data_IF_704013593291
#
_entry.id   IF_704013593291
#
_cell.length_a   1.000
_cell.length_b   1.000
_cell.length_c   1.000
_cell.angle_alpha   90.00
_cell.angle_beta   90.00
_cell.angle_gamma   90.00
#
_symmetry.space_group_name_H-M   'P 1'
#
loop_
_entity.id
_entity.type
_entity.pdbx_description
1 polymer ?
#
# COMPACT_ATOMS: atom_id res chain seq x y z
N UNK A 1 1.33 -16.31 48.51
CA UNK A 1 0.40 -16.57 48.06
C UNK A 1 -0.21 -14.47 48.36
N UNK A 2 -0.46 -14.50 49.17
CA UNK A 2 -1.46 -13.18 49.23
C UNK A 2 -0.72 -12.18 48.59
N UNK A 3 0.79 -11.97 48.96
CA UNK A 3 1.48 -10.88 48.42
C UNK A 3 1.71 -10.76 46.89
N UNK A 4 1.40 -12.12 46.24
CA UNK A 4 1.32 -12.12 44.69
C UNK A 4 0.01 -11.38 44.47
N UNK A 5 -1.35 -11.79 44.79
CA UNK A 5 -2.11 -11.45 44.75
C UNK A 5 -2.72 -10.42 44.49
N UNK A 6 -2.22 -9.41 45.83
CA UNK A 6 -2.72 -8.15 45.91
C UNK A 6 -2.11 -7.57 45.05
N UNK A 7 -0.83 -7.71 44.72
CA UNK A 7 0.06 -7.01 43.82
C UNK A 7 -0.37 -6.93 42.35
N UNK A 8 -0.94 -8.33 41.55
CA UNK A 8 -1.99 -8.71 40.71
C UNK A 8 -3.13 -7.18 40.31
N UNK A 9 -3.82 -7.34 41.96
CA UNK A 9 -4.88 -6.59 41.46
C UNK A 9 -4.56 -5.30 41.58
N UNK A 10 -3.61 -4.55 42.08
CA UNK A 10 -2.51 -3.16 41.85
C UNK A 10 -2.53 -3.10 40.55
N UNK A 11 -1.96 -3.66 39.93
CA UNK A 11 -1.37 -3.67 38.29
C UNK A 11 -2.77 -3.40 37.53
N UNK A 12 -3.48 -4.87 37.83
CA UNK A 12 -4.93 -4.73 36.56
C UNK A 12 -5.53 -3.28 36.70
N UNK A 13 -5.77 -2.72 38.52
CA UNK A 13 -6.59 -1.53 38.42
C UNK A 13 -5.99 -0.52 37.94
N UNK A 14 -4.62 -0.42 37.58
CA UNK A 14 -4.03 1.14 37.56
C UNK A 14 -3.97 0.62 36.40
N UNK A 15 -3.35 -0.10 35.90
CA UNK A 15 -2.90 -0.33 34.82
C UNK A 15 -4.09 -0.64 33.26
N UNK A 16 -4.90 -1.58 34.09
CA UNK A 16 -5.91 -1.88 33.30
C UNK A 16 -7.02 -0.91 33.11
N UNK A 17 -7.10 0.31 33.88
CA UNK A 17 -7.88 1.49 33.69
C UNK A 17 -7.42 2.29 32.63
N UNK A 18 -5.89 2.76 32.79
CA UNK A 18 -5.64 3.36 31.64
C UNK A 18 -5.46 3.20 30.19
N UNK A 19 -5.26 1.43 30.46
CA UNK A 19 -5.89 0.78 29.24
C UNK A 19 -6.81 1.01 28.57
N UNK A 20 -8.14 0.49 29.08
CA UNK A 20 -8.98 1.09 28.92
C UNK A 20 -9.93 2.50 27.81
N UNK A 21 -9.05 3.38 28.90
CA UNK A 21 -9.14 4.42 27.71
C UNK A 21 -8.30 4.35 26.63
N UNK A 22 -7.30 4.13 26.49
CA UNK A 22 -6.52 3.94 25.18
C UNK A 22 -7.17 2.92 24.32
N UNK A 23 -8.03 1.83 24.46
CA UNK A 23 -8.92 0.91 23.95
C UNK A 23 -9.70 1.20 23.47
N UNK A 24 -11.09 2.31 24.45
CA UNK A 24 -12.18 3.04 24.02
C UNK A 24 -11.23 4.17 22.81
N UNK A 25 -10.53 5.18 23.18
CA UNK A 25 -10.02 5.93 21.66
C UNK A 25 -9.54 4.61 20.70
N UNK A 26 -8.62 3.99 20.96
CA UNK A 26 -8.51 3.50 19.32
C UNK A 26 -9.46 2.33 19.17
N UNK A 27 -10.69 1.75 19.35
CA UNK A 27 -11.56 1.28 18.83
C UNK A 27 -12.65 2.40 18.07
N UNK A 28 -12.91 3.87 18.63
CA UNK A 28 -13.89 4.29 18.50
C UNK A 28 -12.71 5.04 16.91
N UNK A 29 -11.97 5.55 17.25
CA UNK A 29 -10.86 6.10 16.09
C UNK A 29 -10.82 4.74 14.63
N UNK A 30 -10.80 3.62 15.19
CA UNK A 30 -10.66 2.18 14.12
C UNK A 30 -12.17 2.42 13.59
N UNK A 31 -12.75 2.58 14.35
CA UNK A 31 -14.34 2.49 13.55
C UNK A 31 -14.54 3.32 12.15
N UNK A 32 -14.08 4.64 12.65
CA UNK A 32 -14.10 6.43 12.33
C UNK A 32 -13.49 5.88 10.87
N UNK A 33 -12.14 5.38 10.72
CA UNK A 33 -10.95 5.26 9.68
C UNK A 33 -11.61 4.22 8.63
N UNK A 34 -12.70 3.59 9.08
CA UNK A 34 -13.15 2.61 7.80
C UNK A 34 -13.77 3.66 6.86
N UNK A 35 -14.29 4.36 7.61
CA UNK A 35 -15.00 5.28 6.42
C UNK A 35 -13.99 6.72 5.71
N UNK A 36 -13.18 7.21 6.70
CA UNK A 36 -12.65 8.20 6.11
C UNK A 36 -10.74 7.71 6.75
N UNK A 37 -10.21 7.77 5.88
CA UNK A 37 -8.97 6.48 6.06
C UNK A 37 -7.68 7.63 5.50
N UNK A 38 -6.33 7.45 6.13
CA UNK A 38 -5.53 8.72 5.95
C UNK A 38 -5.30 9.05 4.35
N UNK A 39 -5.15 10.29 4.14
CA UNK A 39 -5.50 11.14 3.03
C UNK A 39 -4.30 10.45 2.09
N UNK A 40 -4.42 9.89 0.85
CA UNK A 40 -3.86 9.83 -0.08
C UNK A 40 -4.23 9.68 -1.72
N UNK A 41 -3.09 10.36 -2.24
CA UNK A 41 -3.46 10.31 -3.64
C UNK A 41 -3.53 9.50 -4.34
N UNK A 42 -4.43 8.62 -5.43
CA UNK A 42 -5.01 7.61 -6.11
C UNK A 42 -4.39 7.47 -6.81
N UNK A 43 -3.84 6.40 -8.17
CA UNK A 43 -3.72 6.22 -9.24
C UNK A 43 -4.36 6.37 -9.89
N UNK A 44 -5.92 6.17 -10.18
CA UNK A 44 -7.00 7.03 -10.83
C UNK A 44 -6.52 8.63 -11.07
N UNK A 45 -6.17 9.50 -9.83
CA UNK A 45 -6.23 10.44 -9.55
C UNK A 45 -5.00 11.41 -10.83
N UNK A 46 -3.95 10.43 -10.80
CA UNK A 46 -2.64 11.21 -10.89
C UNK A 46 -3.08 10.28 -12.69
N UNK A 47 -3.80 9.42 -13.25
CA UNK A 47 -3.81 9.01 -14.62
C UNK A 47 -4.56 9.66 -15.25
N UNK A 48 -5.87 10.22 -14.56
CA UNK A 48 -6.48 11.13 -14.93
C UNK A 48 -6.05 12.73 -15.44
N UNK A 49 -4.76 13.24 -14.91
CA UNK A 49 -4.34 14.13 -14.92
C UNK A 49 -2.96 13.88 -15.25
N UNK A 50 -2.73 12.72 -15.88
CA UNK A 50 -1.27 12.39 -17.15
C UNK A 50 -1.83 13.22 -18.63
N UNK A 51 -0.49 13.53 -18.78
CA UNK A 51 -0.65 14.65 -20.56
C UNK A 51 -1.20 13.04 -21.07
N UNK A 52 -1.59 13.24 -22.51
CA UNK A 52 -2.06 12.31 -23.24
C UNK A 52 -0.62 12.42 -24.66
N UNK A 53 -1.02 11.47 -24.98
CA UNK A 53 0.35 10.79 -26.11
C UNK A 53 -0.22 11.57 -27.10
N UNK A 54 0.56 12.97 -27.69
CA UNK A 54 0.10 13.77 -28.43
C UNK A 54 0.73 13.88 -29.97
N UNK A 55 1.64 12.58 -30.48
CA UNK A 55 2.58 12.83 -31.55
C UNK A 55 1.82 12.29 -32.30
N UNK A 56 1.29 12.61 -33.41
CA UNK A 56 1.08 11.64 -34.46
C UNK A 56 2.18 10.55 -35.54
N UNK A 57 3.78 10.79 -35.12
CA UNK A 57 4.60 9.90 -35.51
C UNK A 57 5.18 9.49 -34.48
N UNK A 58 4.86 8.42 -33.91
CA UNK A 58 5.68 7.77 -32.80
C UNK A 58 6.83 7.07 -33.74
N UNK A 59 8.22 7.03 -32.95
CA UNK A 59 9.50 6.81 -33.78
C UNK A 59 9.22 5.61 -33.90
N UNK A 60 9.58 4.61 -34.94
CA UNK A 60 10.66 2.85 -34.50
C UNK A 60 11.22 2.90 -33.68
N UNK A 61 10.77 1.80 -32.74
CA UNK A 61 11.33 0.91 -31.96
C UNK A 61 12.94 0.64 -31.56
N UNK A 62 13.00 0.52 -32.90
CA UNK A 62 14.65 0.15 -33.43
C UNK A 62 15.25 1.71 -32.93
N UNK A 63 14.71 2.80 -33.46
CA UNK A 63 15.63 4.06 -33.27
C UNK A 63 15.98 4.70 -31.77
N UNK A 64 15.43 3.89 -30.72
CA UNK A 64 15.29 4.28 -29.15
C UNK A 64 16.67 2.96 -28.90
N UNK A 65 15.94 1.93 -29.01
CA UNK A 65 17.36 0.57 -28.83
C UNK A 65 18.69 0.81 -29.35
N UNK A 66 19.02 1.80 -30.51
CA UNK A 66 20.18 1.85 -31.38
C UNK A 66 20.99 3.22 -29.93
N UNK A 67 19.85 4.05 -29.32
CA UNK A 67 20.12 5.18 -28.41
C UNK A 67 20.82 4.67 -26.88
N UNK A 68 20.57 3.55 -27.04
CA UNK A 68 20.93 3.29 -25.49
C UNK A 68 21.77 1.60 -25.61
N UNK A 69 22.56 1.59 -24.13
CA UNK A 69 23.76 1.09 -24.74
C UNK A 69 23.13 -0.55 -23.37
N UNK A 70 23.54 -2.01 -23.14
CA UNK A 70 22.98 -2.55 -22.42
C UNK A 70 21.71 -3.22 -22.46
N UNK A 71 20.94 -4.46 -22.01
CA UNK A 71 19.86 -4.99 -22.86
C UNK A 71 18.86 -4.18 -21.78
N UNK A 72 17.84 -4.03 -22.17
CA UNK A 72 16.39 -3.38 -21.86
C UNK A 72 15.86 -3.76 -20.91
N UNK A 73 16.01 -3.55 -19.58
CA UNK A 73 15.59 -4.07 -18.19
C UNK A 73 13.95 -3.93 -17.87
N UNK A 74 13.44 -2.10 -18.42
CA UNK A 74 12.22 -1.66 -18.14
C UNK A 74 11.92 -1.02 -19.27
N UNK A 75 10.91 -0.39 -20.40
CA UNK A 75 10.54 0.31 -20.92
C UNK A 75 9.28 0.96 -20.63
N UNK A 76 9.08 2.02 -20.85
CA UNK A 76 8.08 2.91 -20.71
C UNK A 76 8.22 3.76 -21.51
N UNK A 77 6.76 4.46 -22.67
CA UNK A 77 6.23 5.47 -23.16
C UNK A 77 5.24 6.09 -22.56
N UNK A 78 5.25 7.71 -22.08
CA UNK A 78 4.73 8.55 -21.71
C UNK A 78 5.14 9.70 -22.22
N UNK A 79 3.71 11.03 -22.05
CA UNK A 79 3.69 12.14 -21.68
C UNK A 79 4.15 13.16 -21.03
N UNK A 80 5.26 13.97 -20.83
CA UNK A 80 5.35 15.36 -20.20
C UNK A 80 6.10 16.23 -20.62
N UNK A 81 5.86 17.20 -20.06
CA UNK A 81 6.17 18.77 -20.71
C UNK A 81 6.03 18.88 -21.85
N UNK A 82 4.90 18.62 -22.65
CA UNK A 82 4.89 18.18 -23.78
C UNK A 82 5.92 17.52 -25.06
N UNK A 83 6.64 16.86 -24.40
CA UNK A 83 7.82 15.95 -24.56
C UNK A 83 6.96 14.13 -24.30
N UNK A 84 6.89 13.52 -25.30
CA UNK A 84 7.05 12.27 -25.72
C UNK A 84 8.01 11.47 -25.57
N UNK A 85 8.56 10.93 -23.95
CA UNK A 85 9.53 10.43 -23.26
C UNK A 85 9.19 8.76 -23.41
N UNK A 86 10.28 8.28 -23.81
CA UNK A 86 10.86 7.00 -23.60
C UNK A 86 11.75 6.57 -22.28
N UNK A 87 10.76 6.23 -20.97
CA UNK A 87 12.31 6.22 -20.23
C UNK A 87 12.43 4.48 -19.99
N UNK A 88 13.80 4.21 -19.93
CA UNK A 88 14.72 3.38 -20.71
C UNK A 88 15.02 2.88 -18.72
N UNK A 89 15.53 2.00 -18.58
CA UNK A 89 16.19 0.86 -17.36
C UNK A 89 17.28 0.50 -17.97
N UNK A 90 18.62 0.04 -18.55
CA UNK A 90 19.76 -0.42 -18.67
C UNK A 90 20.77 -0.78 -17.16
N UNK A 91 21.64 -2.00 -17.02
CA UNK A 91 22.09 -1.92 -15.82
C UNK A 91 21.94 -1.75 -14.61
N UNK A 92 20.66 -1.60 -14.45
CA UNK A 92 20.13 -1.28 -13.29
C UNK A 92 19.74 0.97 -13.08
N UNK A 93 20.04 1.50 -14.26
CA UNK A 93 20.23 2.56 -14.36
C UNK A 93 19.22 3.44 -15.39
N UNK A 94 18.30 4.30 -14.93
CA UNK A 94 17.52 5.00 -15.89
C UNK A 94 17.56 6.29 -16.37
N UNK A 95 17.13 6.11 -17.52
CA UNK A 95 17.59 7.13 -19.01
C UNK A 95 16.56 7.52 -19.01
N UNK A 96 15.61 8.75 -19.76
CA UNK A 96 14.59 9.47 -20.28
C UNK A 96 15.10 9.71 -21.61
N UNK A 97 14.27 9.56 -22.78
CA UNK A 97 15.04 9.98 -23.87
C UNK A 97 13.52 10.80 -24.91
N UNK A 98 13.86 11.43 -25.69
CA UNK A 98 13.09 11.98 -26.02
C UNK A 98 12.50 10.81 -27.23
N UNK A 99 11.17 10.45 -27.74
CA UNK A 99 10.51 10.31 -28.99
C UNK A 99 10.86 10.75 -30.25
N UNK A 100 10.94 12.05 -30.57
CA UNK A 100 11.53 12.70 -31.52
C UNK A 100 12.99 12.38 -31.80
N UNK A 101 12.84 11.62 -32.60
CA UNK A 101 14.55 11.74 -32.90
C UNK A 101 14.86 13.17 -34.20
N UNK A 102 13.98 13.94 -35.19
CA UNK A 102 14.51 14.89 -35.79
C UNK A 102 14.87 16.08 -35.00
N UNK A 103 15.12 16.56 -33.89
CA UNK A 103 15.88 17.33 -33.16
C UNK A 103 16.30 16.78 -32.09
N UNK A 104 18.02 17.66 -31.44
CA UNK A 104 18.96 17.49 -30.14
C UNK A 104 17.60 17.94 -29.09
N UNK A 105 16.36 17.07 -29.15
CA UNK A 105 15.52 17.59 -27.83
C UNK A 105 15.62 16.70 -26.96
N UNK A 106 16.89 17.44 -26.18
CA UNK A 106 17.13 16.91 -24.57
C UNK A 106 16.20 16.83 -24.13
N UNK A 107 15.66 16.35 -22.91
CA UNK A 107 14.73 16.19 -22.02
C UNK A 107 14.78 17.40 -21.25
N UNK A 108 13.70 18.00 -21.38
CA UNK A 108 13.16 19.54 -20.94
C UNK A 108 14.14 19.15 -18.83
N UNK A 109 14.72 20.21 -18.55
CA UNK A 109 15.23 19.98 -17.54
C UNK A 109 13.22 20.49 -16.46
N UNK A 110 13.63 19.45 -15.43
CA UNK A 110 12.67 19.80 -13.99
C UNK A 110 13.26 21.18 -13.45
N UNK A 111 12.58 22.20 -13.96
CA UNK A 111 12.36 23.44 -12.71
C UNK A 111 11.38 23.86 -11.89
N UNK A 112 11.17 24.53 -11.68
CA UNK A 112 9.95 25.01 -10.49
C UNK A 112 8.89 25.73 -11.19
N UNK A 113 9.57 26.23 -12.40
CA UNK A 113 8.13 26.52 -13.56
C UNK A 113 7.50 25.37 -13.88
N UNK A 114 7.82 24.44 -14.28
CA UNK A 114 7.20 22.98 -14.81
C UNK A 114 7.02 22.77 -13.59
N UNK A 115 6.98 22.36 -12.03
CA UNK A 115 6.05 22.31 -10.80
C UNK A 115 5.25 22.62 -10.74
N UNK A 116 5.35 24.15 -11.01
CA UNK A 116 3.87 25.28 -11.09
C UNK A 116 2.72 24.73 -11.96
N UNK A 117 3.27 24.19 -13.23
CA UNK A 117 2.53 23.83 -14.46
C UNK A 117 1.63 22.48 -13.58
N UNK A 118 2.70 21.70 -13.46
CA UNK A 118 1.61 20.45 -13.28
C UNK A 118 1.27 20.66 -11.65
N UNK A 119 1.54 21.57 -10.63
CA UNK A 119 0.78 21.99 -9.86
C UNK A 119 -0.87 22.48 -10.27
N UNK A 120 -1.19 23.29 -11.04
CA UNK A 120 -2.04 23.79 -11.63
C UNK A 120 -3.21 22.77 -12.27
N UNK A 121 -2.95 21.74 -12.76
CA UNK A 121 -3.58 20.47 -13.09
C UNK A 121 -4.28 19.86 -12.40
N UNK A 122 -4.26 20.14 -11.16
CA UNK A 122 -4.49 19.46 -9.74
C UNK A 122 -5.94 20.45 -9.17
N UNK A 123 -5.94 21.78 -9.36
CA UNK A 123 -6.98 22.69 -8.85
C UNK A 123 -7.14 23.82 -9.16
N UNK A 124 -7.85 24.04 -9.91
CA UNK A 124 -8.29 25.59 -10.70
C UNK A 124 -8.00 26.85 -10.05
N UNK A 125 -7.90 26.52 -8.43
CA UNK A 125 -8.15 27.78 -7.71
C UNK A 125 -6.36 28.18 -7.46
N UNK A 126 -5.98 30.03 -7.05
CA UNK A 126 -4.91 30.25 -7.23
C UNK A 126 -4.37 29.74 -5.89
N UNK A 127 -2.40 29.18 -6.16
CA UNK A 127 -1.39 28.98 -5.41
C UNK A 127 -1.66 30.13 -3.87
N UNK A 128 -1.43 30.17 -3.13
CA UNK A 128 -1.65 30.89 -1.85
C UNK A 128 -0.19 31.12 -1.80
N UNK A 129 0.33 29.94 -1.21
CA UNK A 129 1.99 29.69 -0.97
C UNK A 129 2.63 28.68 -1.64
N UNK A 130 3.83 28.53 -1.73
CA UNK A 130 4.68 27.32 -1.39
C UNK A 130 5.90 26.85 -1.13
N UNK A 131 5.79 25.67 -0.46
CA UNK A 131 6.85 25.49 1.01
C UNK A 131 7.57 24.55 -0.19
N UNK A 132 8.92 24.38 0.39
CA UNK A 132 9.78 23.63 -0.05
C UNK A 132 10.23 22.36 1.25
N UNK A 133 9.50 21.54 1.47
CA UNK A 133 10.38 20.01 1.95
C UNK A 133 11.40 19.54 1.67
N UNK A 134 12.13 19.90 2.87
CA UNK A 134 13.45 18.72 3.01
C UNK A 134 13.49 17.13 3.63
N UNK A 135 13.01 17.40 4.02
CA UNK A 135 12.06 16.21 5.38
C UNK A 135 10.71 15.70 5.53
N UNK A 136 10.72 14.46 5.88
CA UNK A 136 8.98 13.91 6.05
C UNK A 136 8.68 14.39 6.90
N UNK A 137 7.08 15.35 7.10
CA UNK A 137 6.55 15.84 8.04
C UNK A 137 5.18 15.01 7.70
N UNK A 138 4.09 15.12 8.43
CA UNK A 138 2.86 14.38 8.78
C UNK A 138 2.40 13.79 7.84
N UNK A 139 1.83 14.61 6.86
CA UNK A 139 1.25 14.19 5.53
C UNK A 139 1.92 13.38 4.42
N UNK A 140 3.44 13.24 4.33
CA UNK A 140 4.42 12.00 3.79
C UNK A 140 5.46 11.46 4.84
N UNK A 141 5.08 10.53 5.95
CA UNK A 141 5.52 10.10 6.75
C UNK A 141 6.50 8.89 6.06
N UNK A 142 5.54 8.15 4.74
CA UNK A 142 7.00 7.07 4.14
C UNK A 142 8.24 7.12 4.14
N UNK A 143 8.97 6.09 4.03
CA UNK A 143 10.51 6.18 3.73
C UNK A 143 10.70 6.16 2.35
N UNK A 144 9.63 5.92 1.43
CA UNK A 144 9.65 6.10 0.07
C UNK A 144 9.44 7.36 -0.55
N UNK A 145 9.16 8.66 0.31
CA UNK A 145 9.48 10.14 -0.03
C UNK A 145 11.12 10.50 0.02
N UNK A 146 11.58 9.47 0.78
CA UNK A 146 12.98 10.20 1.14
C UNK A 146 13.78 10.04 -0.42
N UNK A 147 13.76 9.48 -1.25
CA UNK A 147 13.83 9.39 -2.86
C UNK A 147 13.52 10.32 -3.61
N UNK A 148 12.47 10.75 -3.29
CA UNK A 148 11.94 11.78 -4.16
C UNK A 148 12.21 13.19 -3.45
N UNK A 149 12.67 13.67 -2.46
CA UNK A 149 12.70 14.77 -1.91
C UNK A 149 13.89 15.56 -2.91
N UNK A 150 13.56 17.06 -2.72
CA UNK A 150 12.79 17.97 -1.79
C UNK A 150 11.33 17.53 -2.41
N UNK A 151 10.15 17.83 -1.45
CA UNK A 151 9.15 17.97 -1.86
C UNK A 151 8.68 19.71 -2.06
N UNK A 152 7.62 19.78 -3.16
CA UNK A 152 7.16 21.40 -2.99
C UNK A 152 6.08 21.20 -2.65
N UNK A 153 5.57 21.60 -1.92
CA UNK A 153 4.11 21.89 -1.04
C UNK A 153 3.06 23.33 -1.51
N UNK A 154 2.01 23.22 -2.16
CA UNK A 154 1.43 24.07 -2.81
C UNK A 154 -0.51 24.01 -1.64
N UNK A 155 -0.05 24.81 -1.48
CA UNK A 155 -1.48 25.84 -0.88
C UNK A 155 -2.44 26.24 -1.70
N UNK A 156 -3.47 25.76 -2.04
CA UNK A 156 -4.82 26.49 -2.76
C UNK A 156 -5.51 26.88 -1.64
N UNK A 157 -6.51 28.11 -3.05
CA UNK A 157 -7.41 28.75 -2.50
C UNK A 157 -8.53 28.23 -2.83
N UNK A 158 -8.52 26.92 -2.70
CA UNK A 158 -10.10 26.73 -3.19
C UNK A 158 -10.92 26.46 -1.57
N UNK A 159 -11.67 25.87 -1.31
CA UNK A 159 -12.79 26.17 -0.17
C UNK A 159 -12.61 24.94 0.79
N UNK A 160 -11.66 23.66 0.00
CA UNK A 160 -11.29 22.19 0.41
C UNK A 160 -10.09 22.45 1.01
N UNK A 161 -9.71 23.91 0.86
CA UNK A 161 -8.06 23.93 1.06
C UNK A 161 -7.02 22.71 1.11
N UNK A 162 -6.79 22.68 -0.43
CA UNK A 162 -6.11 21.88 -0.83
C UNK A 162 -4.75 21.90 -0.81
N UNK A 163 -3.88 20.29 -0.22
CA UNK A 163 -2.50 20.44 -0.15
C UNK A 163 -1.58 20.22 -0.71
N UNK A 164 -1.36 20.07 -1.93
CA UNK A 164 -1.11 19.18 -3.18
C UNK A 164 0.87 18.97 -2.54
N UNK A 165 1.50 18.28 -2.67
CA UNK A 165 3.01 17.79 -2.57
C UNK A 165 3.72 16.99 -3.92
N UNK A 166 4.60 17.87 -4.63
CA UNK A 166 5.09 17.41 -5.62
C UNK A 166 7.10 17.13 -5.46
N UNK A 167 7.36 16.18 -6.32
CA UNK A 167 8.46 15.94 -6.40
C UNK A 167 9.51 17.30 -6.88
N UNK A 168 10.37 18.06 -6.09
CA UNK A 168 11.21 18.52 -6.88
C UNK A 168 12.25 17.77 -7.95
N UNK A 169 12.32 16.42 -8.04
CA UNK A 169 13.80 15.53 -8.42
C UNK A 169 12.71 15.44 -9.85
N UNK A 170 11.24 14.63 -10.17
CA UNK A 170 10.88 14.24 -11.57
C UNK A 170 9.52 14.84 -11.90
N UNK A 171 9.02 16.29 -10.84
CA UNK A 171 7.94 16.97 -10.96
C UNK A 171 6.62 16.33 -10.94
N UNK A 172 6.84 15.01 -10.52
CA UNK A 172 5.56 14.17 -10.01
C UNK A 172 4.86 14.09 -9.02
N UNK A 173 2.80 14.32 -8.60
CA UNK A 173 2.21 14.73 -7.72
C UNK A 173 2.89 13.18 -6.81
N UNK A 174 2.96 13.66 -5.36
CA UNK A 174 3.22 12.01 -4.38
C UNK A 174 2.37 12.14 -3.33
N UNK A 175 1.53 13.36 -3.07
CA UNK A 175 0.24 13.25 -1.83
C UNK A 175 -0.52 14.75 -2.67
N UNK A 176 -1.92 14.51 -2.43
CA UNK A 176 -2.71 15.33 -1.54
C UNK A 176 -3.38 15.27 -0.47
N UNK A 177 -3.45 16.34 0.21
CA UNK A 177 -4.94 15.90 1.59
C UNK A 177 -6.02 17.54 0.96
N UNK A 178 -7.13 17.08 1.40
CA UNK A 178 -8.34 18.64 1.87
C UNK A 178 -8.24 18.80 3.44
N UNK A 179 -8.80 19.64 3.93
CA UNK A 179 -8.78 20.27 5.05
C UNK A 179 -9.69 19.16 5.50
N UNK A 180 -10.69 18.94 5.44
CA UNK A 180 -11.90 17.86 5.51
C UNK A 180 -11.07 16.55 6.35
N UNK A 181 -10.32 15.96 4.95
CA UNK A 181 -9.81 14.87 5.05
C UNK A 181 -8.73 15.08 6.15
N UNK A 182 -8.20 16.08 6.26
CA UNK A 182 -6.52 16.30 7.87
C UNK A 182 -7.60 16.37 9.20
N UNK A 183 -8.72 16.91 9.18
CA UNK A 183 -9.53 16.70 10.60
C UNK A 183 -10.17 15.39 10.51
N UNK A 184 -10.49 14.76 9.59
CA UNK A 184 -10.63 13.38 10.08
C UNK A 184 -9.57 12.70 10.32
N UNK A 185 -8.74 12.68 9.59
CA UNK A 185 -7.29 11.70 10.14
C UNK A 185 -6.89 12.13 11.16
N UNK A 186 -7.05 13.28 11.98
CA UNK A 186 -6.49 13.80 13.90
C UNK A 186 -7.32 12.92 14.55
N UNK A 187 -8.94 12.96 13.97
CA UNK A 187 -9.89 11.90 14.80
C UNK A 187 -9.79 10.71 14.80
N UNK A 188 -9.11 9.94 13.54
CA UNK A 188 -9.22 8.76 13.27
C UNK A 188 -7.62 8.03 13.08
N UNK A 189 -7.34 8.20 11.30
CA UNK A 189 -5.91 7.42 11.27
C UNK A 189 -4.59 7.93 12.16
N UNK A 190 -4.42 9.14 12.41
CA UNK A 190 -3.46 9.48 13.69
C UNK A 190 -3.24 8.62 14.57
N UNK A 191 -4.22 8.46 15.25
CA UNK A 191 -4.43 8.22 16.46
C UNK A 191 -5.09 6.76 16.70
N UNK A 192 -5.32 6.27 15.37
CA UNK A 192 -5.15 4.96 15.62
C UNK A 192 -4.07 3.78 15.06
N UNK A 193 -3.64 4.75 14.30
CA UNK A 193 -1.97 4.02 13.88
C UNK A 193 -0.76 4.62 14.32
N UNK A 194 -1.14 5.56 15.05
CA UNK A 194 0.10 6.24 15.97
C UNK A 194 1.45 6.84 15.02
N UNK A 195 0.24 7.53 14.15
CA UNK A 195 0.90 8.33 13.11
C UNK A 195 1.71 9.54 13.05
N UNK A 196 2.55 9.70 14.39
CA UNK A 196 2.49 10.86 14.74
C UNK A 196 4.42 10.84 14.03
N UNK A 197 4.72 12.37 13.63
CA UNK A 197 6.34 12.44 13.05
C UNK A 197 7.38 12.35 13.61
N UNK A 198 7.43 12.11 15.02
CA UNK A 198 8.06 12.29 15.70
C UNK A 198 8.39 10.29 16.14
N UNK A 199 7.84 9.78 15.83
CA UNK A 199 7.21 8.72 16.36
C UNK A 199 7.82 7.64 14.60
N UNK A 200 6.57 8.06 13.88
CA UNK A 200 6.91 7.11 12.55
C UNK A 200 7.45 7.19 11.75
N UNK A 201 8.19 8.79 11.73
CA UNK A 201 9.22 8.93 10.91
C UNK A 201 10.89 7.98 10.74
N UNK A 202 10.51 7.45 12.26
CA UNK A 202 11.89 5.97 12.50
C UNK A 202 11.00 5.11 12.27
N UNK A 203 11.06 4.18 11.29
CA UNK A 203 10.22 2.74 11.35
C UNK A 203 10.51 1.60 12.67
N UNK A 204 11.57 1.82 13.47
CA UNK A 204 12.47 1.10 14.16
C UNK A 204 11.87 1.58 15.17
N UNK A 205 12.01 2.56 15.57
CA UNK A 205 11.26 3.09 16.76
C UNK A 205 9.54 2.97 16.83
N UNK A 206 8.99 3.19 15.87
CA UNK A 206 7.55 2.95 15.67
C UNK A 206 7.26 1.44 15.99
N UNK A 207 7.55 0.65 15.11
CA UNK A 207 7.34 -0.94 15.38
C UNK A 207 7.68 -0.98 17.58
N UNK A 208 9.00 -0.66 17.38
CA UNK A 208 9.14 -0.79 18.89
C UNK A 208 8.07 -0.10 20.44
N UNK A 209 7.95 1.26 19.52
CA UNK A 209 6.53 1.43 20.58
C UNK A 209 5.30 1.16 20.46
N UNK A 210 4.88 0.28 19.36
CA UNK A 210 3.67 -0.79 19.26
C UNK A 210 4.00 -1.87 20.15
N UNK A 211 5.30 -2.81 19.94
CA UNK A 211 5.51 -4.07 20.51
C UNK A 211 5.16 -2.93 22.10
N UNK A 212 6.10 -2.74 22.44
CA UNK A 212 5.78 -2.05 24.03
C UNK A 212 4.33 -1.96 24.26
N UNK A 213 3.80 -1.09 23.60
CA UNK A 213 2.86 -0.94 23.79
C UNK A 213 1.57 -2.31 24.10
N UNK A 214 1.61 -3.01 22.90
CA UNK A 214 0.77 -4.46 23.02
C UNK A 214 1.61 -5.50 23.96
N UNK A 215 2.67 -5.22 24.55
CA UNK A 215 3.44 -6.06 25.80
C UNK A 215 2.29 -5.91 26.67
N UNK A 216 2.46 -4.33 27.27
CA UNK A 216 1.57 -3.52 28.40
C UNK A 216 0.11 -3.90 28.48
N UNK A 217 -0.33 -4.11 27.20
CA UNK A 217 -1.67 -4.35 27.52
C UNK A 217 -2.09 -6.15 27.42
N UNK A 218 -0.82 -6.64 27.12
CA UNK A 218 -0.80 -8.29 27.26
C UNK A 218 -0.69 -8.07 28.98
N UNK A 219 0.36 -7.53 29.45
CA UNK A 219 0.63 -7.79 31.04
C UNK A 219 -1.25 -7.59 31.33
N UNK A 220 -1.78 -6.47 31.25
CA UNK A 220 -2.65 -5.90 31.69
C UNK A 220 -3.77 -7.04 31.54
N UNK A 221 -4.27 -7.73 30.52
CA UNK A 221 -4.96 -8.42 30.54
C UNK A 221 -4.74 -9.93 31.04
N UNK A 222 -3.13 -10.76 30.81
CA UNK A 222 -3.20 -11.59 31.68
C UNK A 222 -3.17 -11.12 32.87
N UNK A 223 -2.71 -10.07 34.03
CA UNK A 223 -3.14 -10.18 35.11
C UNK A 223 -4.63 -10.07 35.48
N UNK A 224 -5.48 -9.53 34.83
CA UNK A 224 -6.79 -9.54 35.01
C UNK A 224 -7.44 -11.41 34.95
N UNK A 225 -6.97 -11.93 34.03
CA UNK A 225 -7.37 -12.90 33.48
C UNK A 225 -7.16 -14.21 34.32
N UNK A 226 -5.53 -13.98 34.81
CA UNK A 226 -5.45 -15.01 36.04
C UNK A 226 -5.94 -14.03 37.55
N UNK A 227 -6.23 -13.18 37.97
CA UNK A 227 -7.35 -12.91 39.07
C UNK A 227 -8.47 -13.09 39.23
N UNK A 228 -9.29 -13.29 37.90
CA UNK A 228 -10.33 -13.93 37.39
C UNK A 228 -10.76 -15.35 37.72
N UNK A 229 -9.50 -16.13 37.50
CA UNK A 229 -9.50 -17.61 37.71
C UNK A 229 -8.92 -17.74 39.14
N UNK A 230 -8.08 -16.95 39.49
CA UNK A 230 -7.85 -17.43 41.22
C UNK A 230 -8.73 -16.84 41.67
N UNK A 231 -9.91 -15.60 41.44
CA UNK A 231 -11.31 -15.61 42.34
C UNK A 231 -12.09 -16.60 42.49
N UNK A 232 -12.15 -17.03 40.92
CA UNK A 232 -13.23 -18.48 40.93
C UNK A 232 -12.83 -19.70 41.52
N UNK A 233 -11.48 -19.90 41.20
CA UNK A 233 -10.92 -21.44 41.96
C UNK A 233 -11.33 -21.25 43.33
N UNK A 234 -10.67 -19.94 44.07
CA UNK A 234 -10.67 -19.83 45.61
C UNK A 234 -12.22 -19.81 46.14
N UNK A 235 -13.13 -19.73 44.76
CA UNK A 235 -14.67 -19.49 45.78
C UNK A 235 -15.02 -20.46 45.45
N UNK A 236 -15.01 -21.61 44.05
CA UNK A 236 -15.41 -23.09 44.27
C UNK A 236 -14.75 -23.59 45.05
N UNK A 237 -13.23 -23.83 46.11
CA UNK A 237 -12.92 -24.28 46.89
C UNK A 237 -13.97 -24.09 48.23
N UNK A 238 -13.81 -22.95 48.34
CA UNK A 238 -15.00 -22.46 49.67
C UNK A 238 -16.22 -22.98 49.72
N UNK A 239 -16.91 -23.00 48.78
CA UNK A 239 -18.59 -22.85 48.36
C UNK A 239 -19.52 -24.37 47.38
N UNK A 240 -18.13 -24.94 46.34
CA UNK A 240 -18.39 -25.92 46.07
C UNK A 240 -19.24 -25.67 44.90
N UNK A 241 -19.44 -24.34 44.36
CA UNK A 241 -20.02 -24.01 43.96
C UNK A 241 -19.86 -22.83 42.45
N UNK A 242 -19.98 -23.08 41.30
CA UNK A 242 -19.23 -21.65 40.50
C UNK A 242 -20.29 -20.25 40.32
N UNK A 243 -19.73 -19.78 41.13
CA UNK A 243 -20.52 -18.05 41.23
C UNK A 243 -20.13 -16.86 41.22
N UNK A 244 -20.18 -16.26 40.66
CA UNK A 244 -19.62 -15.02 40.49
C UNK A 244 -19.24 -13.73 41.96
N UNK A 245 -18.05 -14.06 42.33
CA UNK A 245 -17.68 -13.37 43.01
C UNK A 245 -18.39 -11.49 43.59
N UNK A 246 -18.74 -11.59 42.58
CA UNK A 246 -19.41 -9.58 43.00
C UNK A 246 -20.74 -9.77 42.89
N UNK A 247 -21.40 -8.84 43.86
CA UNK A 247 -22.77 -8.40 43.59
C UNK A 247 -23.38 -7.31 42.96
N UNK A 248 -22.47 -5.98 42.95
CA UNK A 248 -22.42 -4.78 42.06
C UNK A 248 -22.88 -5.16 40.64
N UNK A 249 -23.52 -5.07 40.12
CA UNK A 249 -23.97 -5.48 38.57
C UNK A 249 -22.79 -4.94 37.99
N UNK A 250 -21.97 -3.53 37.60
CA UNK A 250 -21.11 -3.49 37.12
C UNK A 250 -19.95 -4.57 37.44
N UNK A 251 -19.26 -4.62 38.35
CA UNK A 251 -18.60 -5.53 38.66
C UNK A 251 -18.52 -6.66 38.35
N UNK A 252 -19.55 -7.45 38.76
CA UNK A 252 -20.43 -8.31 38.30
C UNK A 252 -19.93 -8.73 36.69
N UNK A 253 -20.86 -7.70 35.72
CA UNK A 253 -20.45 -7.24 34.45
C UNK A 253 -19.01 -7.42 34.04
N UNK A 254 -17.86 -6.59 34.64
CA UNK A 254 -16.59 -6.72 34.59
C UNK A 254 -16.00 -7.62 34.34
N UNK A 255 -16.04 -8.52 35.42
CA UNK A 255 -15.65 -9.65 36.37
C UNK A 255 -15.97 -10.84 34.82
N UNK A 256 -17.46 -11.14 34.94
CA UNK A 256 -17.50 -11.91 33.71
C UNK A 256 -17.11 -11.65 32.13
N UNK A 257 -17.49 -10.21 31.32
CA UNK A 257 -16.51 -9.91 30.47
C UNK A 257 -15.38 -10.11 30.24
N UNK A 258 -14.47 -9.79 31.43
CA UNK A 258 -13.06 -10.01 31.75
C UNK A 258 -12.30 -11.27 31.49
N UNK A 259 -13.30 -12.09 32.08
CA UNK A 259 -13.05 -13.42 31.75
C UNK A 259 -13.28 -14.18 29.95
N UNK A 260 -14.32 -13.75 29.88
CA UNK A 260 -14.99 -14.55 28.45
C UNK A 260 -13.70 -13.59 27.35
N UNK A 261 -13.88 -12.37 27.50
CA UNK A 261 -12.97 -11.74 26.39
C UNK A 261 -11.75 -11.52 26.53
N UNK A 262 -11.20 -11.72 27.93
CA UNK A 262 -9.73 -11.23 28.13
C UNK A 262 -9.25 -12.63 27.74
N UNK A 263 -9.37 -13.97 27.04
CA UNK A 263 -8.97 -15.20 26.51
C UNK A 263 -8.24 -14.50 24.89
N UNK A 264 -9.69 -13.51 24.14
CA UNK A 264 -9.63 -13.18 23.15
C UNK A 264 -8.54 -12.14 23.05
N UNK A 265 -8.67 -11.25 23.85
CA UNK A 265 -7.50 -9.64 24.02
C UNK A 265 -6.23 -10.51 24.54
N UNK A 266 -5.96 -11.46 24.49
CA UNK A 266 -4.53 -11.92 25.34
C UNK A 266 -4.09 -12.50 23.57
N UNK A 267 -5.09 -13.43 23.04
CA UNK A 267 -4.85 -13.26 22.09
C UNK A 267 -4.19 -12.72 20.90
N UNK A 268 -5.34 -11.50 21.17
CA UNK A 268 -5.34 -10.40 20.21
C UNK A 268 -3.58 -9.72 20.58
N UNK A 269 -3.37 -9.72 21.59
CA UNK A 269 -2.38 -9.01 22.09
C UNK A 269 -1.12 -9.61 21.97
N UNK A 270 -0.50 -11.08 21.78
CA UNK A 270 0.24 -11.76 21.16
C UNK A 270 0.52 -11.82 19.85
N UNK A 271 -1.11 -11.76 19.13
CA UNK A 271 -1.27 -11.42 17.53
C UNK A 271 -0.61 -10.11 17.04
N UNK A 272 -0.31 -9.22 18.35
CA UNK A 272 -0.53 -7.84 17.81
C UNK A 272 1.23 -7.66 17.73
N UNK A 273 2.01 -8.02 18.82
CA UNK A 273 3.42 -8.26 18.99
C UNK A 273 3.94 -9.24 18.07
N UNK A 274 3.27 -10.73 17.45
CA UNK A 274 3.99 -10.79 16.28
C UNK A 274 3.51 -10.64 14.64
N UNK A 275 2.75 -9.29 14.57
CA UNK A 275 2.08 -8.90 13.26
C UNK A 275 3.61 -7.56 13.06
N UNK A 276 4.20 -7.24 13.98
CA UNK A 276 5.66 -6.47 14.19
C UNK A 276 6.59 -7.43 14.08
N UNK A 277 6.88 -8.47 14.43
CA UNK A 277 8.08 -9.04 14.62
C UNK A 277 7.90 -10.34 13.63
N UNK A 278 9.14 -10.64 13.27
CA UNK A 278 9.58 -11.78 12.19
C UNK A 278 9.07 -12.87 13.56
N UNK A 279 8.12 -13.69 13.39
CA UNK A 279 8.09 -14.96 14.19
C UNK A 279 9.42 -16.06 14.23
N UNK A 280 10.18 -15.94 15.06
CA UNK A 280 11.27 -17.25 15.41
C UNK A 280 10.85 -18.41 14.17
N UNK A 281 12.31 -18.61 13.47
CA UNK A 281 11.82 -20.11 12.95
C UNK A 281 12.04 -21.50 13.34
N UNK A 282 12.28 -21.12 14.86
CA UNK A 282 12.18 -22.60 15.53
C UNK A 282 10.51 -22.65 16.30
N UNK A 283 9.74 -21.70 16.15
CA UNK A 283 8.58 -21.47 16.58
C UNK A 283 7.55 -22.17 15.70
N UNK A 284 7.93 -21.58 14.43
CA UNK A 284 7.16 -21.44 12.90
C UNK A 284 8.32 -21.39 12.23
N UNK A 285 8.48 -23.23 11.34
CA UNK A 285 8.96 -23.46 10.41
C UNK A 285 8.63 -22.28 9.54
N UNK A 286 8.91 -21.06 8.70
CA UNK A 286 7.96 -20.86 7.72
C UNK A 286 9.14 -21.09 6.54
N UNK A 287 8.61 -21.87 5.69
CA UNK A 287 9.27 -21.46 4.13
C UNK A 287 9.28 -20.70 3.08
N UNK A 288 8.32 -20.05 3.31
CA UNK A 288 7.60 -19.11 2.37
C UNK A 288 8.05 -17.73 2.19
N UNK A 289 8.61 -17.03 1.71
CA UNK A 289 9.23 -15.54 1.57
C UNK A 289 7.83 -14.86 2.14
N UNK A 290 7.55 -13.37 3.10
CA UNK A 290 6.74 -13.43 3.47
C UNK A 290 5.94 -12.10 2.26
N UNK A 291 6.72 -11.55 1.53
CA UNK A 291 6.64 -11.04 0.32
C UNK A 291 6.52 -12.02 -0.89
N UNK A 292 5.57 -12.46 -1.82
CA UNK A 292 5.80 -12.48 -2.80
C UNK A 292 6.40 -11.78 -3.95
N UNK A 293 7.81 -12.00 -4.79
CA UNK A 293 7.74 -10.82 -5.86
C UNK A 293 7.25 -12.12 -6.80
N UNK A 294 6.07 -11.10 -7.84
CA UNK A 294 5.49 -11.12 -8.87
C UNK A 294 6.38 -12.09 -9.87
N UNK A 295 7.66 -11.25 -10.02
CA UNK A 295 8.64 -11.42 -10.75
C UNK A 295 9.46 -12.93 -10.77
N UNK A 296 9.34 -13.17 -9.85
CA UNK A 296 9.17 -15.27 -9.55
C UNK A 296 8.02 -16.17 -10.34
N UNK A 297 6.96 -15.03 -11.09
CA UNK A 297 6.24 -15.87 -11.77
C UNK A 297 6.32 -15.67 -12.94
N UNK A 298 6.23 -14.55 -13.51
CA UNK A 298 6.09 -13.76 -14.66
C UNK A 298 7.71 -13.80 -15.19
N UNK A 299 8.44 -13.17 -14.52
CA UNK A 299 10.31 -13.18 -15.23
C UNK A 299 10.02 -11.54 -14.80
N UNK A 300 11.72 -11.34 -14.61
CA UNK A 300 12.23 -10.59 -14.73
C UNK A 300 12.32 -9.20 -16.12
N UNK A 301 12.43 -8.19 -16.23
CA UNK A 301 12.47 -7.58 -17.09
C UNK A 301 11.69 -7.40 -18.12
N UNK A 302 11.55 -6.58 -19.29
CA UNK A 302 11.37 -7.15 -20.37
C UNK A 302 11.69 -8.10 -21.62
N UNK A 303 10.36 -8.79 -22.77
CA UNK A 303 11.12 -9.96 -22.93
C UNK A 303 12.25 -9.19 -23.98
N UNK A 304 12.83 -9.98 -25.52
CA UNK A 304 13.44 -9.37 -26.58
C UNK A 304 12.34 -8.44 -27.44
N UNK A 305 12.58 -7.40 -27.95
CA UNK A 305 11.44 -6.15 -28.17
C UNK A 305 10.95 -6.69 -29.67
N UNK A 306 11.80 -7.84 -30.13
CA UNK A 306 10.93 -8.61 -31.01
C UNK A 306 10.22 -9.41 -31.42
N UNK A 307 10.17 -9.66 -30.06
CA UNK A 307 8.57 -11.04 -29.75
C UNK A 307 7.59 -10.25 -29.14
N UNK A 308 7.75 -8.98 -29.36
CA UNK A 308 6.53 -7.78 -29.39
C UNK A 308 6.08 -7.72 -30.81
N UNK A 309 5.11 -8.33 -31.19
CA UNK A 309 4.59 -8.63 -32.83
C UNK A 309 3.46 -6.74 -32.86
N UNK A 310 2.93 -6.73 -31.92
CA UNK A 310 2.09 -5.48 -31.56
C UNK A 310 2.58 -4.04 -32.08
N UNK A 311 2.45 -3.70 -32.71
CA UNK A 311 3.33 -2.38 -33.07
C UNK A 311 2.11 -1.45 -32.23
N UNK A 312 2.86 -1.10 -31.12
CA UNK A 312 2.38 -0.13 -30.03
C UNK A 312 1.97 1.02 -30.67
N UNK A 313 2.04 1.96 -32.10
CA UNK A 313 2.29 2.64 -32.39
C UNK A 313 0.43 2.40 -32.83
N UNK A 314 -0.30 1.37 -33.56
CA UNK A 314 -1.51 0.96 -33.60
C UNK A 314 -2.12 1.39 -32.43
N UNK A 315 -1.78 1.21 -30.87
CA UNK A 315 -2.69 1.78 -29.92
C UNK A 315 -2.93 3.01 -29.60
N UNK A 316 -2.23 3.91 -30.40
CA UNK A 316 -2.93 5.36 -30.18
C UNK A 316 -3.70 5.36 -31.09
N UNK A 317 -4.23 4.73 -32.08
CA UNK A 317 -5.00 5.12 -33.26
C UNK A 317 -6.51 4.02 -32.77
N UNK A 318 -6.60 2.85 -31.59
CA UNK A 318 -7.59 2.66 -30.77
C UNK A 318 -7.77 3.67 -30.07
N UNK A 319 -6.72 3.62 -28.55
CA UNK A 319 -6.82 4.57 -27.98
C UNK A 319 -6.80 6.35 -28.23
N UNK A 320 -7.67 6.88 -28.17
CA UNK A 320 -7.59 8.34 -28.68
C UNK A 320 -6.98 9.39 -27.16
N UNK A 321 -7.46 8.71 -26.19
CA UNK A 321 -6.86 9.35 -24.81
C UNK A 321 -5.48 8.65 -24.02
N UNK A 322 -4.73 7.82 -24.74
CA UNK A 322 -3.67 7.15 -24.53
C UNK A 322 -2.34 7.80 -23.58
N UNK A 323 -2.32 7.52 -22.58
CA UNK A 323 -1.36 8.56 -21.45
C UNK A 323 -0.51 7.73 -21.20
N UNK A 324 -0.01 6.75 -21.51
CA UNK A 324 1.15 5.58 -21.06
C UNK A 324 0.79 4.42 -21.81
N UNK A 325 2.32 3.91 -22.39
CA UNK A 325 2.77 2.27 -22.53
C UNK A 325 3.73 1.69 -21.85
N UNK A 326 3.79 0.90 -21.16
CA UNK A 326 4.68 0.05 -19.93
C UNK A 326 4.50 -1.42 -20.80
N UNK A 327 6.07 -1.86 -21.44
CA UNK A 327 6.26 -3.03 -22.04
C UNK A 327 6.34 -4.07 -20.41
N UNK A 328 5.36 -5.06 -21.01
CA UNK A 328 5.73 -5.76 -19.57
C UNK A 328 5.69 -7.35 -20.11
N UNK A 329 6.20 -8.33 -19.48
CA UNK A 329 5.69 -9.92 -19.97
C UNK A 329 4.61 -10.65 -18.51
N UNK A 330 4.21 -11.35 -19.04
CA UNK A 330 3.49 -12.52 -18.30
C UNK A 330 4.23 -14.06 -18.57
N UNK A 331 4.87 -14.08 -17.79
CA UNK A 331 5.80 -15.44 -18.47
C UNK A 331 6.80 -15.18 -19.89
N UNK A 332 6.17 -15.96 -20.89
CA UNK A 332 7.02 -15.86 -22.09
C UNK A 332 5.85 -15.14 -23.01
N UNK A 333 4.58 -14.37 -22.19
CA UNK A 333 3.60 -14.00 -23.17
C UNK A 333 3.88 -12.13 -23.21
N UNK A 334 4.73 -11.76 -24.16
CA UNK A 334 4.72 -10.23 -23.92
C UNK A 334 3.80 -9.58 -24.39
N UNK A 335 3.64 -8.26 -23.41
CA UNK A 335 2.09 -7.66 -23.47
C UNK A 335 2.75 -6.11 -23.10
N UNK A 336 1.58 -5.32 -23.09
CA UNK A 336 1.32 -3.43 -23.10
C UNK A 336 0.38 -3.58 -21.71
N UNK A 337 1.02 -2.80 -20.56
CA UNK A 337 -0.07 -2.31 -19.81
C UNK A 337 0.09 -0.69 -20.26
N UNK A 338 -1.26 -0.43 -20.14
CA UNK A 338 -1.89 0.54 -21.12
C UNK A 338 -2.69 1.44 -19.80
N UNK A 339 -2.08 2.98 -20.00
CA UNK A 339 -3.47 3.66 -19.19
C UNK A 339 -3.78 4.87 -20.52
N UNK A 340 -5.20 4.81 -19.94
CA UNK A 340 -5.85 5.44 -21.24
C UNK A 340 -7.33 6.18 -20.16
N UNK A 341 -6.80 7.47 -20.44
CA UNK A 341 -7.77 8.49 -19.20
C UNK A 341 -7.48 8.11 -18.29
N UNK A 342 -8.39 7.33 -17.22
CA UNK A 342 -7.99 6.96 -16.29
C UNK A 342 -8.11 5.57 -15.90
N UNK A 343 -7.89 5.20 -16.95
CA UNK A 343 -8.32 3.37 -16.76
C UNK A 343 -7.07 2.62 -16.88
N UNK A 344 -7.09 1.16 -16.35
CA UNK A 344 -5.22 0.57 -16.69
C UNK A 344 -5.97 -0.77 -16.91
N UNK A 345 -5.31 -1.48 -18.14
CA UNK A 345 -5.26 -2.28 -18.44
C UNK A 345 -4.05 -2.95 -19.19
N UNK A 346 -4.41 -4.42 -19.21
CA UNK A 346 -2.89 -4.93 -20.44
C UNK A 346 -3.99 -5.54 -21.86
N UNK A 347 -2.80 -5.43 -22.68
CA UNK A 347 -2.88 -6.12 -24.03
C UNK A 347 -1.96 -6.79 -24.32
N UNK A 348 -2.38 -8.18 -25.13
CA UNK A 348 -1.60 -8.95 -25.55
C UNK A 348 -0.87 -8.60 -26.94
N UNK A 349 0.37 -8.29 -26.60
CA UNK A 349 1.11 -8.09 -27.43
C UNK A 349 1.85 -9.25 -28.52
N UNK A 350 1.56 -10.20 -28.05
CA UNK A 350 2.27 -11.60 -29.31
C UNK A 350 1.25 -12.16 -30.55
N UNK A 351 0.77 -10.66 -30.57
CA UNK A 351 0.01 -10.83 -32.37
C UNK A 351 -0.19 -9.26 -32.76
N UNK A 352 -0.58 -9.09 -33.65
CA UNK A 352 -0.61 -7.77 -34.55
C UNK A 352 -1.96 -6.97 -34.11
N UNK A 353 -3.18 -8.13 -33.67
CA UNK A 353 -4.31 -8.09 -33.03
C UNK A 353 -4.25 -7.11 -31.51
N UNK A 354 -5.18 -6.04 -31.57
CA UNK A 354 -5.29 -5.55 -30.00
C UNK A 354 -6.72 -5.72 -29.31
N UNK A 355 -5.83 -6.95 -28.70
CA UNK A 355 -6.59 -7.90 -27.51
C UNK A 355 -6.48 -7.71 -26.30
N UNK A 356 -7.35 -7.77 -25.59
CA UNK A 356 -7.13 -8.24 -23.59
C UNK A 356 -6.08 -9.11 -23.83
N UNK A 357 -5.52 -8.73 -22.81
CA UNK A 357 -4.59 -10.14 -22.17
C UNK A 357 -5.76 -11.06 -21.49
N UNK A 358 -5.29 -12.23 -22.18
CA UNK A 358 -5.71 -13.92 -21.56
C UNK A 358 -4.30 -14.39 -21.22
N UNK A 359 -4.02 -14.43 -19.42
CA UNK A 359 -3.22 -15.55 -19.65
C UNK A 359 -3.53 -16.70 -19.60
N UNK A 360 -3.47 -18.11 -20.34
CA UNK A 360 -3.41 -19.48 -19.88
C UNK A 360 -3.56 -19.47 -18.56
N UNK A 361 -4.61 -20.91 -18.08
CA UNK A 361 -4.06 -21.61 -16.84
C UNK A 361 -2.74 -22.38 -16.95
N UNK A 362 -2.13 -22.97 -18.04
CA UNK A 362 -1.20 -23.15 -18.03
C UNK A 362 0.72 -22.72 -17.65
N UNK A 363 0.72 -21.55 -17.82
CA UNK A 363 1.25 -20.83 -17.94
C UNK A 363 0.95 -20.37 -16.25
N UNK A 364 0.27 -20.24 -16.20
CA UNK A 364 0.20 -19.98 -14.02
C UNK A 364 0.85 -21.64 -13.31
N UNK A 365 0.04 -22.31 -13.89
CA UNK A 365 0.46 -23.48 -13.04
C UNK A 365 1.71 -23.80 -13.56
N UNK A 366 2.60 -23.39 -14.70
CA UNK A 366 3.79 -23.84 -14.90
C UNK A 366 4.95 -23.00 -14.30
N UNK A 367 4.64 -21.56 -13.92
CA UNK A 367 5.04 -20.22 -13.06
C UNK A 367 5.02 -20.73 -11.50
N UNK A 368 4.10 -21.19 -10.89
CA UNK A 368 4.15 -22.06 -9.93
C UNK A 368 4.94 -23.15 -9.25
N UNK A 369 5.01 -24.06 -10.37
CA UNK A 369 6.01 -25.75 -10.31
C UNK A 369 7.05 -25.34 -10.49
N UNK A 370 7.58 -24.10 -10.96
CA UNK A 370 8.71 -23.16 -11.16
C UNK A 370 9.34 -22.69 -9.48
N UNK A 371 8.67 -22.55 -9.16
CA UNK A 371 8.62 -21.88 -7.64
C UNK A 371 8.35 -22.93 -6.82
N UNK A 372 7.80 -23.53 -6.38
CA UNK A 372 7.73 -24.74 -5.12
C UNK A 372 8.04 -26.09 -5.68
N UNK A 373 8.16 -26.50 -6.89
CA UNK A 373 8.47 -28.03 -7.67
C UNK A 373 7.49 -28.19 -8.10
N UNK A 374 8.17 -29.46 -9.36
CA UNK A 374 7.30 -30.21 -9.68
C UNK A 374 6.00 -30.92 -9.34
N UNK A 375 6.82 -31.98 -8.46
CA UNK A 375 5.63 -33.02 -7.41
C UNK A 375 4.49 -31.58 -6.30
N UNK A 376 4.35 -30.29 -6.36
CA UNK A 376 3.41 -29.99 -5.77
C UNK A 376 2.32 -29.94 -6.39
N UNK A 377 1.17 -30.82 -5.62
CA UNK A 377 0.07 -30.56 -5.67
C UNK A 377 -0.72 -29.00 -6.03
N UNK A 378 -1.00 -28.55 -6.78
CA UNK A 378 -1.77 -27.24 -7.54
C UNK A 378 -3.37 -27.58 -7.90
N UNK A 379 -4.03 -26.72 -6.95
CA UNK A 379 -5.49 -26.91 -7.49
C UNK A 379 -5.89 -25.46 -8.27
N UNK A 380 -6.23 -25.33 -9.41
CA UNK A 380 -6.20 -23.86 -9.97
C UNK A 380 -8.01 -23.80 -9.91
N UNK A 381 -8.30 -22.73 -9.55
CA UNK A 381 -10.02 -22.74 -9.91
C UNK A 381 -10.07 -21.21 -10.87
N UNK A 382 -11.15 -20.96 -11.39
CA UNK A 382 -11.96 -19.74 -11.61
C UNK A 382 -13.21 -19.14 -10.44
N UNK A 383 -12.75 -18.09 -10.33
CA UNK A 383 -13.29 -17.11 -9.17
C UNK A 383 -13.94 -16.44 -10.69
N UNK A 384 -15.41 -16.90 -10.74
CA UNK A 384 -16.36 -16.02 -11.87
C UNK A 384 -17.63 -14.76 -10.95
N UNK A 385 -17.35 -14.90 -9.65
CA UNK A 385 -17.95 -14.14 -8.61
C UNK A 385 -17.19 -13.84 -7.50
N UNK A 386 -17.29 -12.67 -6.62
CA UNK A 386 -16.12 -12.09 -5.92
C UNK A 386 -16.87 -13.46 -4.69
N UNK A 387 -15.85 -13.55 -3.80
CA UNK A 387 -15.69 -14.51 -2.50
C UNK A 387 -15.28 -13.70 -1.24
N UNK A 388 -14.88 -14.64 -0.47
CA UNK A 388 -14.36 -13.94 0.96
C UNK A 388 -13.11 -13.80 0.79
N UNK A 389 -12.59 -14.22 -0.38
CA UNK A 389 -10.79 -14.04 -0.68
C UNK A 389 -10.39 -13.15 -1.69
N UNK A 390 -11.62 -12.50 -2.93
CA UNK A 390 -11.49 -11.82 -3.80
C UNK A 390 -12.55 -10.82 -3.80
N UNK A 391 -12.85 -10.26 -2.85
CA UNK A 391 -13.83 -8.92 -2.91
C UNK A 391 -13.05 -7.72 -2.75
N UNK A 392 -13.94 -6.57 -3.52
CA UNK A 392 -13.88 -5.53 -3.44
C UNK A 392 -15.27 -4.25 -2.89
N UNK A 393 -15.10 -3.94 -1.63
CA UNK A 393 -16.41 -3.18 -1.30
C UNK A 393 -16.92 -2.42 -2.64
N UNK A 394 -16.67 -1.68 -3.52
CA UNK A 394 -17.25 -1.36 -4.71
C UNK A 394 -16.69 -1.83 -5.59
N UNK A 395 -16.65 -3.60 -5.70
CA UNK A 395 -17.07 -4.34 -7.15
C UNK A 395 -16.07 -3.56 -8.08
N UNK A 396 -14.87 -3.43 -7.89
CA UNK A 396 -14.15 -2.92 -9.17
C UNK A 396 -13.14 -3.83 -9.35
N UNK A 397 -12.65 -4.79 -8.79
CA UNK A 397 -11.98 -5.75 -9.33
C UNK A 397 -12.56 -6.61 -10.28
N UNK A 398 -11.40 -6.38 -11.15
CA UNK A 398 -11.76 -7.73 -12.46
C UNK A 398 -12.17 -9.23 -12.40
N UNK A 399 -12.93 -9.96 -13.40
CA UNK A 399 -13.64 -11.40 -13.40
C UNK A 399 -13.46 -11.36 -14.63
N UNK A 400 -13.15 -12.73 -14.96
CA UNK A 400 -13.12 -13.70 -14.06
C UNK A 400 -11.27 -13.86 -13.48
N UNK A 401 -11.07 -14.47 -12.86
CA UNK A 401 -9.50 -14.49 -12.12
C UNK A 401 -8.70 -16.19 -11.49
N UNK A 402 -8.28 -16.43 -11.61
CA UNK A 402 -7.59 -17.44 -11.44
C UNK A 402 -7.25 -17.27 -9.59
N UNK A 403 -7.68 -18.97 -9.19
CA UNK A 403 -7.11 -18.94 -7.32
C UNK A 403 -7.02 -20.45 -7.27
#
# INVERSE_FOLDING_TARGET
>A
MKKFVKYLHRTHKYVGGFIAIFFLMWFVTGVILVYHPYPRISDKMVNDRMETICCSSLPDLLSITSRVDGEIESLSLRQFQGQTLFDVATDGKKISLVADTLQEQQVKPITFATIKIEAAKWSDAPVLRVDTLHKREQWVLYSRYDRVMPLYKFYFDDEEKTELFVSGKNGMPQQITTRKERVWAWVSAIPHKLYFPFIRKDVGRWKTSIIVGASICLVAALSGFILGIYLLANRYRQKKRLEVPYKKGWKRWHYIMGLVFGVFLIWWAISGIFSMSRVPQWLVPTKAEHSFNPAKLWGEGVLPLDEYELDYRNLQKFYPNLKRIDWVRFAEIPAYFVIEGENEFYIDASSSDIVPLNVPQEIIESGFKKIHGEDVPIKITTIEKYDNYYLNLRRTLELPVYK
#
